data_IF_389207202033
#
_entry.id   IF_389207202033
#
_cell.length_a   1.000
_cell.length_b   1.000
_cell.length_c   1.000
_cell.angle_alpha   90.00
_cell.angle_beta   90.00
_cell.angle_gamma   90.00
#
_symmetry.space_group_name_H-M   'P 1'
#
loop_
_entity.id
_entity.type
_entity.pdbx_description
1 polymer ?
#
# COMPACT_ATOMS: atom_id res chain seq x y z
N UNK A 1 14.84 -3.92 -7.39
CA UNK A 1 13.49 -3.41 -7.62
C UNK A 1 12.35 -4.37 -8.12
N UNK A 2 11.18 -4.44 -7.72
CA UNK A 2 10.29 -5.46 -8.28
C UNK A 2 8.66 -4.78 -7.86
N UNK A 3 7.74 -4.62 -8.50
CA UNK A 3 6.68 -4.40 -8.36
C UNK A 3 5.78 -5.37 -8.88
N UNK A 4 4.74 -6.10 -7.80
CA UNK A 4 3.96 -7.16 -7.95
C UNK A 4 2.21 -6.94 -7.31
N UNK A 5 1.44 -6.71 -7.98
CA UNK A 5 0.07 -6.52 -7.95
C UNK A 5 -0.50 -7.27 -7.11
N UNK A 6 -1.37 -7.41 -6.10
CA UNK A 6 -1.50 -9.07 -5.72
C UNK A 6 -3.64 -9.16 -5.74
N UNK A 7 -3.48 -10.24 -6.54
CA UNK A 7 -5.38 -10.71 -6.47
C UNK A 7 -6.06 -10.33 -5.59
N UNK A 8 -6.35 -9.73 -4.66
CA UNK A 8 -6.73 -9.03 -3.64
C UNK A 8 -7.57 -7.65 -4.12
N UNK A 9 -8.97 -7.78 -3.27
CA UNK A 9 -9.44 -6.13 -3.63
C UNK A 9 -10.84 -6.32 -3.73
N UNK A 10 -11.44 -7.96 -3.74
CA UNK A 10 -12.97 -8.03 -3.41
C UNK A 10 -13.66 -8.02 -2.14
N UNK A 11 -12.46 -8.02 -1.00
CA UNK A 11 -12.51 -8.31 0.24
C UNK A 11 -12.55 -7.20 0.98
N UNK A 12 -13.05 -6.95 2.30
CA UNK A 12 -12.90 -5.60 3.51
C UNK A 12 -11.23 -5.12 2.94
N UNK A 13 -11.38 -3.93 2.94
CA UNK A 13 -10.26 -2.78 2.63
C UNK A 13 -9.61 -3.27 4.38
N UNK A 14 -10.56 -2.63 4.91
CA UNK A 14 -10.20 -2.50 6.70
C UNK A 14 -9.80 -3.78 7.08
N UNK A 15 -10.18 -5.27 6.88
CA UNK A 15 -9.10 -6.25 7.20
C UNK A 15 -8.32 -6.25 6.56
N UNK A 16 -7.90 -5.86 5.31
CA UNK A 16 -6.47 -5.47 4.83
C UNK A 16 -5.69 -4.65 5.10
N UNK A 17 -6.11 -3.79 5.76
CA UNK A 17 -5.38 -2.43 6.49
C UNK A 17 -4.94 -3.20 7.36
N UNK A 18 -5.73 -4.00 8.70
CA UNK A 18 -5.25 -4.12 9.78
C UNK A 18 -4.44 -5.16 9.88
N UNK A 19 -4.47 -5.98 8.60
CA UNK A 19 -3.87 -7.13 8.68
C UNK A 19 -2.31 -6.68 8.04
N UNK A 20 -2.18 -5.63 7.34
CA UNK A 20 -1.06 -5.38 7.09
C UNK A 20 -0.19 -4.18 8.54
N UNK A 21 -1.05 -3.24 9.05
CA UNK A 21 -0.26 -2.79 10.15
C UNK A 21 -0.34 -3.73 11.54
N UNK A 22 -0.65 -4.97 11.65
CA UNK A 22 -1.10 -6.13 12.65
C UNK A 22 0.83 -6.16 12.73
N UNK A 23 0.79 -6.52 14.60
CA UNK A 23 2.10 -6.67 14.60
C UNK A 23 2.56 -8.18 14.47
N UNK A 24 1.72 -8.65 14.50
CA UNK A 24 1.87 -10.44 14.22
C UNK A 24 2.15 -10.41 12.30
N UNK A 25 3.34 -11.52 11.31
CA UNK A 25 2.73 -11.85 10.07
C UNK A 25 2.03 -12.71 9.28
N UNK A 26 1.46 -13.19 8.50
CA UNK A 26 0.66 -14.41 7.89
C UNK A 26 0.80 -15.99 9.09
N UNK A 27 2.53 -16.03 9.35
CA UNK A 27 2.43 -16.92 10.41
C UNK A 27 2.58 -17.10 11.75
N UNK A 28 2.37 -15.41 12.10
CA UNK A 28 2.42 -15.34 13.57
C UNK A 28 3.22 -14.97 14.10
N UNK A 29 4.59 -14.88 13.58
CA UNK A 29 5.56 -14.42 14.17
C UNK A 29 5.51 -12.54 14.00
N UNK A 30 6.18 -12.03 15.26
CA UNK A 30 6.55 -10.79 15.34
C UNK A 30 6.62 -10.17 14.14
N UNK A 31 5.95 -8.76 13.75
CA UNK A 31 7.12 -7.83 12.39
C UNK A 31 7.73 -7.31 12.73
N UNK A 32 8.90 -7.24 12.15
CA UNK A 32 10.37 -6.31 12.70
C UNK A 32 9.89 -4.76 12.49
N UNK A 33 8.92 -4.32 11.33
CA UNK A 33 8.54 -3.19 11.52
C UNK A 33 7.58 -2.59 10.58
N UNK A 34 6.61 -1.78 10.35
CA UNK A 34 5.32 -0.99 9.52
C UNK A 34 5.39 0.36 10.06
N UNK A 35 5.54 0.65 8.97
CA UNK A 35 5.35 2.05 9.30
C UNK A 35 4.09 2.86 8.00
N UNK A 36 3.58 4.13 8.05
CA UNK A 36 2.71 4.62 7.17
C UNK A 36 3.66 5.34 6.71
N UNK A 37 3.96 5.86 5.52
CA UNK A 37 4.74 6.68 5.07
C UNK A 37 4.03 7.84 3.76
N UNK A 38 2.75 7.60 3.54
CA UNK A 38 1.70 8.63 2.49
C UNK A 38 0.47 7.41 3.30
N UNK A 39 -0.64 8.61 3.36
CA UNK A 39 -2.00 8.38 3.59
C UNK A 39 -2.25 8.08 4.71
N UNK A 40 -3.46 7.33 5.11
CA UNK A 40 -4.27 7.69 6.23
C UNK A 40 -5.02 5.88 5.63
N UNK A 41 -4.86 5.10 6.03
CA UNK A 41 -4.99 3.39 5.71
C UNK A 41 -6.80 3.20 6.40
N UNK A 42 -6.71 4.15 7.37
CA UNK A 42 -8.45 3.72 8.06
C UNK A 42 -9.02 4.71 6.67
N UNK A 43 -8.91 5.71 6.30
CA UNK A 43 -9.82 6.32 5.13
C UNK A 43 -9.86 5.53 4.21
N UNK A 44 -8.39 5.11 3.65
CA UNK A 44 -8.73 4.16 2.49
C UNK A 44 -9.31 3.28 2.73
N UNK A 45 -9.20 2.57 3.66
CA UNK A 45 -10.23 1.40 4.16
C UNK A 45 -12.00 1.82 4.37
N UNK A 46 -12.38 2.97 4.53
CA UNK A 46 -13.43 3.48 4.85
C UNK A 46 -14.11 3.73 3.14
N UNK A 47 -13.50 4.66 2.47
CA UNK A 47 -14.09 5.15 1.17
C UNK A 47 -13.60 3.52 0.33
N UNK A 48 -13.11 2.47 0.16
CA UNK A 48 -13.15 1.43 -0.32
C UNK A 48 -14.44 0.43 -0.31
N UNK A 49 -14.37 0.21 1.36
CA UNK A 49 -15.59 -0.96 1.87
C UNK A 49 -17.05 0.21 1.29
N UNK A 50 -16.75 1.09 1.30
CA UNK A 50 -18.33 2.10 1.27
C UNK A 50 -18.80 1.55 -0.08
N UNK A 51 -17.92 1.20 -1.13
CA UNK A 51 -18.30 0.81 -2.25
C UNK A 51 -18.81 0.07 -2.85
N UNK A 52 -19.75 0.18 -4.20
CA UNK A 52 -21.08 -0.67 -4.60
C UNK A 52 -19.95 -1.83 -5.51
N UNK A 53 -18.88 -1.58 -5.97
CA UNK A 53 -18.41 -2.58 -6.92
C UNK A 53 -17.88 -3.71 -6.24
N UNK A 54 -17.87 -4.50 -7.15
CA UNK A 54 -17.04 -6.19 -6.93
C UNK A 54 -15.51 -5.87 -6.36
N UNK A 55 -14.67 -5.07 -7.07
CA UNK A 55 -12.86 -4.82 -6.90
C UNK A 55 -13.41 -3.36 -6.29
N UNK A 56 -13.06 -2.93 -4.66
CA UNK A 56 -13.39 -2.15 -4.07
C UNK A 56 -12.05 -1.21 -3.99
N UNK A 57 -10.67 -2.12 -3.93
CA UNK A 57 -9.16 -1.77 -3.56
C UNK A 57 -8.44 -2.26 -4.71
N UNK A 58 -7.57 -1.81 -4.91
CA UNK A 58 -6.12 -2.47 -5.56
C UNK A 58 -4.56 -2.23 -4.65
N UNK A 59 -4.07 -3.76 -4.81
CA UNK A 59 -3.32 -3.46 -3.14
C UNK A 59 -1.16 -4.14 -4.51
N UNK A 60 -0.65 -3.49 -4.31
CA UNK A 60 0.46 -3.68 -4.98
C UNK A 60 1.84 -3.99 -3.54
N UNK A 61 2.98 -4.57 -3.71
CA UNK A 61 4.12 -4.92 -3.22
C UNK A 61 5.18 -3.94 -3.88
N UNK A 62 6.15 -3.04 -4.01
CA UNK A 62 7.44 -2.37 -4.22
C UNK A 62 8.36 -3.39 -3.25
N UNK A 63 9.00 -3.81 -3.81
CA UNK A 63 9.85 -4.65 -3.27
C UNK A 63 11.32 -4.64 -3.54
N UNK A 64 12.34 -4.72 -2.73
CA UNK A 64 14.04 -4.38 -2.84
C UNK A 64 14.66 -5.91 -2.54
N UNK A 65 15.63 -6.33 -3.51
CA UNK A 65 16.56 -7.25 -3.43
C UNK A 65 16.78 -6.76 -1.70
N UNK A 66 17.75 -8.07 -1.14
CA UNK A 66 18.07 -7.65 0.15
C UNK A 66 19.60 -6.79 0.06
N UNK A 67 20.26 -6.75 -0.80
CA UNK A 67 21.86 -6.35 -1.43
C UNK A 67 21.70 -4.66 -1.40
N UNK A 68 20.23 -4.27 -2.00
CA UNK A 68 19.88 -3.32 -2.42
C UNK A 68 19.90 -2.06 -1.34
N UNK A 69 19.59 -2.21 -0.56
CA UNK A 69 19.52 -1.10 0.93
C UNK A 69 19.29 0.46 0.68
N UNK A 70 17.94 0.47 -0.21
CA UNK A 70 17.99 1.68 -0.20
C UNK A 70 17.73 2.60 0.33
N UNK A 71 18.21 3.73 0.49
CA UNK A 71 17.99 4.86 1.55
C UNK A 71 16.71 5.65 1.47
N UNK A 72 16.14 6.16 2.75
CA UNK A 72 15.08 6.83 2.77
C UNK A 72 14.55 7.80 1.39
N UNK A 73 15.66 8.96 1.19
CA UNK A 73 15.27 9.35 -0.38
C UNK A 73 15.02 8.83 -1.41
N UNK A 74 16.06 7.70 -1.24
CA UNK A 74 15.44 6.68 -2.78
C UNK A 74 14.05 6.23 -2.72
N UNK A 75 13.64 5.62 -1.31
CA UNK A 75 12.23 5.11 -1.57
C UNK A 75 11.20 6.30 -1.26
N UNK A 76 11.59 7.56 -1.21
CA UNK A 76 10.50 8.90 -1.29
C UNK A 76 10.78 9.05 -2.72
N UNK A 77 11.71 9.16 -3.51
CA UNK A 77 11.21 9.12 -5.03
C UNK A 77 10.98 7.99 -6.02
N UNK A 78 11.04 6.54 -5.15
CA UNK A 78 10.12 5.39 -5.92
C UNK A 78 8.72 5.52 -5.53
N UNK A 79 8.29 6.38 -4.52
CA UNK A 79 7.01 6.59 -4.03
C UNK A 79 6.36 7.58 -4.89
N UNK A 80 7.34 8.56 -5.20
CA UNK A 80 6.88 10.09 -5.77
C UNK A 80 6.83 9.34 -7.73
N UNK A 81 7.60 8.61 -8.00
CA UNK A 81 7.12 8.51 -9.40
C UNK A 81 6.74 7.05 -9.47
N UNK A 82 6.06 6.48 -8.69
CA UNK A 82 4.94 5.58 -8.87
C UNK A 82 3.81 6.18 -8.87
N UNK A 83 3.29 7.09 -7.70
CA UNK A 83 2.60 8.48 -7.79
C UNK A 83 1.97 8.93 -8.85
N UNK A 84 3.12 9.77 -10.04
CA UNK A 84 3.07 10.29 -11.54
C UNK A 84 2.56 9.33 -12.07
N UNK A 85 2.96 7.77 -12.05
CA UNK A 85 2.89 7.04 -12.98
C UNK A 85 1.47 6.07 -12.87
N UNK A 86 0.74 5.90 -11.46
CA UNK A 86 -0.40 5.37 -11.31
C UNK A 86 -1.79 6.36 -11.38
N UNK A 87 -1.42 7.47 -11.12
CA UNK A 87 -2.63 8.46 -10.90
C UNK A 87 -1.99 9.54 -11.71
N UNK A 88 -1.51 9.56 -13.22
CA UNK A 88 -1.65 10.50 -14.18
C UNK A 88 -2.35 11.19 -14.66
N UNK A 89 -2.10 13.10 -14.45
CA UNK A 89 -3.23 14.20 -14.56
C UNK A 89 -3.92 14.10 -13.18
N UNK A 90 -4.20 13.60 -12.22
CA UNK A 90 -4.37 14.33 -11.11
C UNK A 90 -3.68 14.63 -9.71
N UNK A 91 -4.05 16.13 -8.92
CA UNK A 91 -3.83 16.48 -8.11
C UNK A 91 -3.40 15.54 -6.49
N UNK A 92 -2.30 15.94 -5.98
CA UNK A 92 -2.21 14.61 -4.87
C UNK A 92 -3.76 14.67 -3.99
N UNK A 93 -4.11 15.72 -3.56
CA UNK A 93 -5.58 15.63 -2.83
C UNK A 93 -6.25 15.09 -3.37
N UNK A 94 -6.13 14.49 -4.76
CA UNK A 94 -7.54 13.85 -5.44
C UNK A 94 -7.47 12.07 -4.97
N UNK A 95 -5.91 12.04 -4.34
CA UNK A 95 -5.76 10.47 -4.16
C UNK A 95 -5.31 9.95 -2.99
N UNK A 96 -4.81 11.00 -2.17
CA UNK A 96 -3.94 11.23 -1.04
C UNK A 96 -5.21 11.32 0.32
#
# INVERSE_FOLDING_TARGET
MHVKFLAHGTGSARAAAKYLLGEQDAAGKPREGVEVLRGNPDMVAAVSDSLGFEHKYTSGVIAWAPDDHPTDEQIEAVLEDFEKTAWAGLEPDRYA
#
